data_IF_260088038325
#
_entry.id   IF_260088038325
#
_cell.length_a   1.000
_cell.length_b   1.000
_cell.length_c   1.000
_cell.angle_alpha   90.00
_cell.angle_beta   90.00
_cell.angle_gamma   90.00
#
_symmetry.space_group_name_H-M   'P 1'
#
loop_
_entity.id
_entity.type
_entity.pdbx_description
1 polymer ?
#
# COMPACT_ATOMS: atom_id res chain seq x y z
N UNK A 1 -3.25 3.36 -9.78
CA UNK A 1 -3.10 4.77 -9.89
C UNK A 1 -4.67 5.50 -9.94
N UNK A 2 -5.90 6.41 -8.77
CA UNK A 2 -6.64 6.69 -10.00
C UNK A 2 -7.12 7.64 -8.79
N UNK A 3 -7.40 8.76 -9.53
CA UNK A 3 -8.71 10.25 -8.78
C UNK A 3 -10.00 9.43 -7.94
N UNK A 4 -10.46 8.48 -8.64
CA UNK A 4 -11.64 8.19 -8.28
C UNK A 4 -12.04 6.56 -8.32
N UNK A 5 -12.16 5.76 -7.68
CA UNK A 5 -12.49 4.38 -7.35
C UNK A 5 -13.15 3.49 -6.71
N UNK A 6 -13.77 2.45 -6.84
CA UNK A 6 -14.51 1.82 -5.68
C UNK A 6 -14.06 1.93 -3.98
N UNK A 7 -12.93 2.12 -3.66
CA UNK A 7 -12.99 2.83 -2.23
C UNK A 7 -12.38 4.28 -1.92
N UNK A 8 -13.89 5.04 -3.13
CA UNK A 8 -13.28 6.89 -2.85
C UNK A 8 -12.58 7.28 -3.85
N UNK A 9 -12.03 8.53 -3.17
CA UNK A 9 -11.25 9.48 -3.62
C UNK A 9 -9.83 8.81 -3.79
N UNK A 10 -8.68 9.03 -4.32
CA UNK A 10 -7.17 8.87 -4.15
C UNK A 10 -6.75 8.13 -4.10
N UNK A 11 -6.82 6.45 -4.72
CA UNK A 11 -7.01 5.37 -4.19
C UNK A 11 -6.08 4.35 -5.34
N UNK A 12 -5.33 3.39 -4.27
CA UNK A 12 -5.24 1.98 -5.30
C UNK A 12 -6.44 1.27 -5.60
N UNK A 13 -6.43 1.04 -6.96
CA UNK A 13 -7.50 0.13 -7.23
C UNK A 13 -6.74 -1.26 -7.88
N UNK A 14 -6.70 -2.51 -7.17
CA UNK A 14 -7.52 -2.27 -5.43
C UNK A 14 -6.66 -1.99 -4.59
N UNK A 15 -6.95 -2.05 -3.82
CA UNK A 15 -6.49 -1.08 -2.62
C UNK A 15 -5.83 -2.48 -1.50
N UNK A 16 -6.44 -3.67 -1.61
CA UNK A 16 -5.33 -5.12 -0.76
C UNK A 16 -5.60 -5.95 -2.01
N UNK A 17 -4.29 -6.72 -2.15
CA UNK A 17 -3.87 -7.65 -2.61
C UNK A 17 -3.05 -8.76 -1.96
N UNK A 18 -3.36 -10.25 -1.93
CA UNK A 18 -2.65 -11.16 -1.70
C UNK A 18 -1.53 -11.93 -3.34
N UNK A 19 -0.39 -11.60 -2.96
CA UNK A 19 0.38 -12.46 -3.65
C UNK A 19 1.35 -13.53 -3.26
N UNK A 20 2.21 -14.25 -4.14
CA UNK A 20 2.89 -15.07 -3.96
C UNK A 20 4.39 -14.12 -3.72
N UNK A 21 5.18 -15.21 -3.46
CA UNK A 21 6.82 -14.62 -2.99
C UNK A 21 7.48 -14.94 -4.54
N UNK A 22 7.88 -14.05 -4.78
CA UNK A 22 8.06 -13.71 -6.23
C UNK A 22 7.73 -13.15 -7.45
N UNK A 23 6.16 -13.09 -6.64
CA UNK A 23 5.31 -12.16 -7.53
C UNK A 23 5.79 -10.83 -7.77
N UNK A 24 5.30 -10.04 -8.69
CA UNK A 24 5.81 -8.66 -9.08
C UNK A 24 4.15 -8.00 -9.45
N UNK A 25 4.45 -6.95 -8.80
CA UNK A 25 3.17 -5.53 -8.13
C UNK A 25 3.74 -4.83 -9.12
N UNK A 26 2.30 -4.03 -10.30
CA UNK A 26 3.05 -3.13 -11.31
C UNK A 26 2.36 -1.65 -10.61
N UNK A 27 2.54 -1.21 -10.19
CA UNK A 27 1.76 0.01 -9.75
C UNK A 27 1.38 1.19 -11.29
N UNK A 28 0.43 1.53 -11.80
CA UNK A 28 0.36 1.97 -12.89
C UNK A 28 -0.51 3.30 -12.74
N UNK A 29 0.10 4.74 -12.64
CA UNK A 29 -0.79 6.01 -12.77
C UNK A 29 -1.90 6.24 -13.94
N UNK A 30 -2.92 5.56 -13.83
CA UNK A 30 -3.39 4.92 -14.71
C UNK A 30 -4.63 7.26 -14.69
N UNK A 31 -5.06 7.55 -13.67
CA UNK A 31 -4.15 9.08 -13.60
C UNK A 31 -2.74 9.63 -13.16
N UNK A 32 -2.72 11.07 -13.68
CA UNK A 32 -1.83 11.80 -13.76
C UNK A 32 -1.53 12.25 -11.93
N UNK A 33 0.06 12.61 -11.87
CA UNK A 33 0.03 13.10 -10.39
C UNK A 33 0.35 11.53 -9.40
N UNK A 34 0.55 10.46 -9.85
CA UNK A 34 0.24 9.87 -8.44
C UNK A 34 1.68 9.48 -8.42
N UNK A 35 2.31 8.89 -7.29
CA UNK A 35 3.30 7.81 -7.00
C UNK A 35 3.10 6.99 -6.21
N UNK A 36 4.15 6.13 -5.36
CA UNK A 36 3.73 4.98 -4.82
C UNK A 36 5.35 5.28 -3.88
N UNK A 37 5.08 4.82 -2.28
CA UNK A 37 6.15 4.44 -1.56
C UNK A 37 6.00 3.79 -0.42
N UNK A 38 7.21 2.35 -0.21
CA UNK A 38 6.67 1.64 1.13
C UNK A 38 6.60 2.18 2.34
N UNK A 39 5.86 2.28 3.35
CA UNK A 39 5.93 2.84 4.69
C UNK A 39 6.75 1.24 5.32
N UNK A 40 5.89 0.40 5.71
CA UNK A 40 6.32 -1.03 6.62
C UNK A 40 6.76 -2.19 5.49
N UNK A 41 7.12 -2.61 5.88
CA UNK A 41 7.77 -4.02 5.14
C UNK A 41 8.24 -5.24 6.00
N UNK A 42 8.31 -6.42 5.49
CA UNK A 42 8.90 -7.43 6.39
C UNK A 42 10.13 -7.26 6.35
N UNK A 43 10.59 -7.99 7.71
CA UNK A 43 12.17 -8.16 7.49
C UNK A 43 12.66 -9.26 6.46
N UNK A 44 13.89 -8.08 5.75
CA UNK A 44 15.09 -8.47 4.95
C UNK A 44 14.15 -8.07 3.47
N UNK A 45 13.11 -7.27 3.31
CA UNK A 45 12.68 -6.66 1.70
C UNK A 45 13.58 -5.24 2.16
N UNK A 46 13.66 -4.66 0.92
CA UNK A 46 14.00 -3.90 0.45
C UNK A 46 12.91 -2.54 0.41
N UNK A 47 13.03 -1.44 0.65
CA UNK A 47 12.12 -0.32 0.61
C UNK A 47 12.25 0.11 -0.52
N UNK A 48 10.82 0.66 -1.35
CA UNK A 48 10.66 1.36 -2.85
C UNK A 48 10.00 2.53 -2.78
N UNK A 49 10.87 2.91 -3.92
CA UNK A 49 9.72 4.43 -4.00
C UNK A 49 9.74 4.72 -5.87
N UNK A 50 8.59 5.18 -6.38
CA UNK A 50 8.27 5.37 -7.58
C UNK A 50 8.34 6.74 -7.64
N UNK A 51 8.79 7.13 -8.70
CA UNK A 51 8.80 8.73 -9.32
C UNK A 51 7.36 9.26 -9.71
N UNK A 52 7.12 10.56 -9.46
CA UNK A 52 5.36 10.78 -10.04
C UNK A 52 5.49 10.68 -11.47
N UNK A 53 4.28 10.41 -11.44
CA UNK A 53 2.99 10.19 -12.75
C UNK A 53 4.27 8.93 -13.52
N UNK A 54 5.02 7.67 -12.91
CA UNK A 54 6.06 7.11 -13.48
C UNK A 54 5.19 5.49 -13.28
N UNK A 55 5.20 4.00 -14.02
CA UNK A 55 5.14 3.39 -13.22
C UNK A 55 6.04 2.61 -12.82
N UNK A 56 6.35 1.80 -11.81
CA UNK A 56 7.30 1.11 -11.25
C UNK A 56 6.86 -0.45 -10.48
N UNK A 57 7.49 -1.20 -11.37
CA UNK A 57 7.48 -2.31 -10.94
C UNK A 57 8.19 -2.84 -9.54
N UNK A 58 7.73 -3.75 -8.29
CA UNK A 58 8.54 -4.53 -7.50
C UNK A 58 8.12 -5.46 -7.49
N UNK A 59 8.90 -6.28 -7.49
CA UNK A 59 9.20 -7.72 -7.23
C UNK A 59 9.20 -8.24 -5.29
N UNK A 60 8.27 -8.77 -4.88
CA UNK A 60 7.81 -9.49 -3.89
C UNK A 60 9.16 -10.38 -3.27
N UNK A 61 9.71 -9.95 -2.38
CA UNK A 61 10.74 -11.18 -2.16
C UNK A 61 10.78 -11.75 -1.19
N UNK A 62 10.22 -11.07 0.12
CA UNK A 62 9.18 -11.49 1.39
C UNK A 62 8.04 -11.68 1.82
N UNK A 63 7.72 -12.59 2.53
CA UNK A 63 7.12 -13.07 3.01
C UNK A 63 6.38 -12.22 4.04
N UNK A 64 5.21 -11.63 4.49
CA UNK A 64 4.64 -10.64 5.16
C UNK A 64 3.57 -9.52 4.44
N UNK A 65 3.36 -8.78 5.25
CA UNK A 65 2.57 -7.43 5.03
C UNK A 65 3.39 -6.15 4.82
N UNK A 66 2.69 -5.75 3.72
CA UNK A 66 3.27 -4.59 3.13
C UNK A 66 2.28 -3.67 2.96
N UNK A 67 2.73 -2.29 3.82
CA UNK A 67 2.18 -1.32 3.57
C UNK A 67 2.72 0.08 2.67
N UNK A 68 1.80 0.50 2.08
CA UNK A 68 2.56 1.32 0.94
C UNK A 68 1.47 2.76 0.67
N UNK A 69 2.16 3.79 0.28
CA UNK A 69 0.95 5.40 0.42
C UNK A 69 1.48 5.81 -0.89
N UNK A 70 0.99 6.51 -1.73
CA UNK A 70 0.95 7.96 -2.42
C UNK A 70 1.39 8.83 -1.69
N UNK A 71 2.76 9.42 -1.75
CA UNK A 71 3.01 10.54 -0.36
C UNK A 71 2.39 11.71 -1.59
N UNK A 72 2.04 11.72 -2.09
CA UNK A 72 1.51 13.60 -2.54
C UNK A 72 0.05 13.57 -1.94
N UNK A 73 -0.93 12.10 -1.70
CA UNK A 73 -1.95 12.09 -1.58
C UNK A 73 -2.28 11.35 -0.13
N UNK A 74 -1.47 11.08 0.45
CA UNK A 74 -1.41 10.60 2.03
C UNK A 74 -2.60 11.43 2.93
N UNK A 75 -2.62 12.85 3.06
CA UNK A 75 -4.01 13.19 3.88
C UNK A 75 -5.04 13.02 3.45
N UNK A 76 -5.79 12.08 2.08
CA UNK A 76 -6.78 11.88 1.54
C UNK A 76 -6.63 10.24 1.62
N UNK A 77 -5.62 9.67 2.75
CA UNK A 77 -5.36 8.03 2.69
C UNK A 77 -5.29 7.22 1.31
N UNK A 78 -4.92 7.59 0.41
CA UNK A 78 -4.04 7.16 -0.56
C UNK A 78 -3.56 6.20 -0.07
N UNK A 79 -3.35 4.97 0.28
CA UNK A 79 -2.57 3.69 0.87
C UNK A 79 -2.83 2.49 0.23
N UNK A 80 -2.51 1.56 0.61
CA UNK A 80 -2.72 -0.14 0.37
C UNK A 80 -2.37 -0.86 1.24
N UNK A 81 -2.25 -2.55 0.81
CA UNK A 81 -1.84 -3.24 1.54
C UNK A 81 -1.42 -4.31 0.83
N UNK A 82 -0.20 -5.13 0.39
CA UNK A 82 -0.08 -6.13 -0.31
C UNK A 82 0.13 -7.40 1.28
N UNK A 83 -0.37 -8.58 0.83
CA UNK A 83 0.18 -9.77 1.42
C UNK A 83 0.45 -10.38 0.89
N UNK A 84 2.15 -10.71 0.70
CA UNK A 84 2.77 -11.55 0.35
C UNK A 84 3.02 -12.85 1.13
N UNK A 85 1.94 -13.84 0.54
CA UNK A 85 2.48 -15.44 1.08
C UNK A 85 1.79 -15.48 2.81
N UNK A 86 2.56 -15.84 4.04
CA UNK A 86 2.31 -15.92 5.32
C UNK A 86 2.71 -14.34 5.87
N UNK A 87 1.64 -13.66 6.54
CA UNK A 87 1.74 -12.19 6.94
C UNK A 87 2.54 -12.30 8.15
N UNK A 88 3.57 -12.66 8.26
CA UNK A 88 5.15 -12.76 9.01
C UNK A 88 5.31 -11.40 10.05
N UNK A 89 4.57 -10.98 9.81
CA UNK A 89 4.72 -9.50 10.24
C UNK A 89 3.39 -8.08 10.56
N UNK A 90 2.15 -8.99 10.79
CA UNK A 90 1.12 -8.40 10.92
C UNK A 90 0.92 -7.51 12.21
N UNK A 91 1.37 -7.78 13.09
CA UNK A 91 1.14 -7.18 14.36
C UNK A 91 1.56 -5.55 14.54
N UNK A 92 3.04 -5.91 13.61
CA UNK A 92 3.78 -4.12 13.37
C UNK A 92 2.89 -3.93 12.22
N UNK A 93 3.04 -4.04 10.98
CA UNK A 93 2.06 -3.28 10.33
C UNK A 93 0.70 -3.27 10.80
N UNK A 94 -0.14 -3.52 11.84
CA UNK A 94 -0.87 -2.97 12.40
C UNK A 94 -1.26 -1.68 13.19
N UNK A 95 0.09 -1.96 14.26
CA UNK A 95 0.40 -1.03 15.02
C UNK A 95 1.02 0.48 13.69
N UNK A 96 2.04 -0.05 12.80
CA UNK A 96 2.58 0.88 11.90
C UNK A 96 1.29 1.59 11.21
N UNK A 97 0.06 1.11 10.68
CA UNK A 97 -1.67 1.26 10.10
C UNK A 97 -2.00 2.48 11.08
N UNK A 98 -1.93 2.43 12.53
CA UNK A 98 -2.22 2.98 12.96
C UNK A 98 -2.10 4.30 13.59
N UNK A 99 -0.38 4.03 13.61
CA UNK A 99 0.25 5.69 13.68
C UNK A 99 0.37 6.14 12.41
N UNK A 100 0.18 5.79 11.22
CA UNK A 100 0.38 6.05 10.07
C UNK A 100 -0.63 7.33 9.68
N UNK A 101 -2.02 6.21 10.00
CA UNK A 101 -3.26 6.66 9.91
C UNK A 101 -3.67 7.99 10.75
N UNK A 102 -2.66 8.67 11.74
CA UNK A 102 -2.77 9.83 12.04
C UNK A 102 -2.72 11.03 11.47
N UNK A 103 -1.89 10.96 10.29
CA UNK A 103 -2.10 11.73 9.34
C UNK A 103 -3.45 12.06 8.35
N UNK A 104 -4.13 11.15 8.24
CA UNK A 104 -4.93 10.87 7.73
C UNK A 104 -6.19 12.12 7.82
N UNK A 105 -6.80 13.04 6.86
CA UNK A 105 -7.88 14.29 6.95
C UNK A 105 -8.78 13.88 6.86
N UNK A 106 -9.02 12.43 5.62
CA UNK A 106 -10.16 11.78 5.31
C UNK A 106 -9.98 10.30 5.08
N UNK A 107 -10.98 9.44 5.21
CA UNK A 107 -10.68 8.18 5.13
C UNK A 107 -10.00 7.19 6.12
N UNK A 108 -9.93 7.44 7.23
CA UNK A 108 -9.59 7.49 8.79
C UNK A 108 -9.26 5.75 8.75
N UNK A 109 -10.58 5.27 8.00
CA UNK A 109 -10.48 3.86 8.60
C UNK A 109 -10.10 2.87 7.27
N UNK A 110 -9.41 3.18 5.90
CA UNK A 110 -9.10 2.59 4.67
C UNK A 110 -8.11 1.84 5.09
N UNK A 111 -6.87 2.33 5.91
CA UNK A 111 -5.84 0.75 6.13
C UNK A 111 -6.67 -0.40 7.30
N UNK A 112 -7.34 -0.03 8.13
CA UNK A 112 -8.11 -1.19 8.92
C UNK A 112 -9.13 -1.79 8.13
N UNK A 113 -10.12 -1.34 7.08
CA UNK A 113 -10.56 -2.04 5.85
C UNK A 113 -9.93 -2.90 4.98
N UNK A 114 -8.30 -2.06 4.68
CA UNK A 114 -7.64 -3.05 3.95
C UNK A 114 -6.72 -4.25 4.86
N UNK A 115 -6.60 -4.06 5.50
CA UNK A 115 -5.27 -4.65 6.68
C UNK A 115 -6.84 -5.83 7.29
N UNK A 116 -8.11 -5.77 7.60
CA UNK A 116 -9.50 -6.91 7.71
C UNK A 116 -9.33 -7.94 6.66
N UNK A 117 -8.88 -7.77 5.46
CA UNK A 117 -8.43 -8.76 4.32
C UNK A 117 -7.46 -10.06 4.42
N UNK A 118 -6.53 -9.16 5.52
CA UNK A 118 -5.30 -10.07 5.85
C UNK A 118 -5.60 -11.54 6.26
N UNK A 119 -5.40 -12.82 5.99
CA UNK A 119 -5.11 -13.88 6.10
C UNK A 119 -4.05 -14.77 6.32
#
# INVERSE_FOLDING_TARGET
>A
MLNNGKDGIMVFEPGYIKVNKGDTVKFVPTDPAHDVASITIPKGAKPWKGALSKAVSVTMTEEGVYLYECPTHVMMAMVGVIQVGKPTNLADAQKSAKDFAKKFAMNKDRFDKYLGQVK
#
